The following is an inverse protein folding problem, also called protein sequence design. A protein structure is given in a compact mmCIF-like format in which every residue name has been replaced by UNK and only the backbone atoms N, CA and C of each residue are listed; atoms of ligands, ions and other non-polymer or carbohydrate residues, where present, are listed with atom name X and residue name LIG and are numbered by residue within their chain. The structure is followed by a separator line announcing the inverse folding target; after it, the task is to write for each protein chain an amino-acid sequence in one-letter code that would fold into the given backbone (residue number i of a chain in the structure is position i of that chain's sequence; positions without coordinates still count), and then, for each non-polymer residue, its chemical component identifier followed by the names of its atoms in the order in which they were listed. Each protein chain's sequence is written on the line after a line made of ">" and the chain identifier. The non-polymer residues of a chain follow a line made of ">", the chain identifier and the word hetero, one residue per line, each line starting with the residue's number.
data_IF_807740415746
#
_entry.id   IF_807740415746
#
_cell.length_a   1.000
_cell.length_b   1.000
_cell.length_c   1.000
_cell.angle_alpha   90.00
_cell.angle_beta   90.00
_cell.angle_gamma   90.00
#
_symmetry.space_group_name_H-M   'P 1'
#
loop_
_entity.id
_entity.type
_entity.pdbx_description
1 polymer ?
#
# COMPACT_ATOMS: atom_id res chain seq x y z
N UNK A 1 5.56 18.62 -1.68
CA UNK A 1 5.54 20.01 -2.56
C UNK A 1 5.72 20.57 -4.01
N UNK A 2 7.10 20.62 -4.05
CA UNK A 2 7.42 21.04 -5.67
C UNK A 2 6.78 19.70 -6.56
N UNK A 3 6.64 18.58 -6.52
CA UNK A 3 6.13 18.03 -7.23
C UNK A 3 4.94 18.23 -7.86
N UNK A 4 4.05 18.60 -6.75
CA UNK A 4 3.03 18.58 -6.92
C UNK A 4 2.24 20.27 -7.92
N UNK A 5 3.04 21.20 -7.34
CA UNK A 5 3.42 22.31 -7.74
C UNK A 5 3.67 22.03 -9.56
N UNK A 6 4.07 21.39 -10.18
CA UNK A 6 4.97 20.97 -11.11
C UNK A 6 4.16 19.81 -12.31
N UNK A 7 2.90 19.40 -11.16
CA UNK A 7 1.64 18.59 -11.89
C UNK A 7 2.70 17.24 -12.27
N UNK A 8 3.81 16.59 -12.00
CA UNK A 8 4.09 15.35 -11.68
C UNK A 8 3.40 14.49 -11.44
N UNK A 9 2.35 14.00 -11.53
CA UNK A 9 1.48 13.13 -10.74
C UNK A 9 2.19 11.69 -10.41
N UNK A 10 3.24 10.76 -11.11
CA UNK A 10 3.86 9.97 -10.75
C UNK A 10 4.79 9.88 -9.65
N UNK A 11 5.74 11.32 -9.69
CA UNK A 11 6.49 11.77 -8.42
C UNK A 11 5.36 11.76 -7.62
N UNK A 12 4.34 12.52 -7.60
CA UNK A 12 3.74 12.90 -6.41
C UNK A 12 3.32 11.16 -5.58
N UNK A 13 2.82 10.25 -6.37
CA UNK A 13 2.34 9.27 -5.90
C UNK A 13 3.69 8.31 -5.40
N UNK A 14 4.44 8.25 -6.42
CA UNK A 14 6.20 7.76 -5.90
C UNK A 14 6.19 7.93 -3.96
N UNK A 15 6.38 9.77 -4.19
CA UNK A 15 7.05 10.09 -2.78
C UNK A 15 5.66 10.15 -1.66
N UNK A 16 4.34 9.85 -1.73
CA UNK A 16 2.92 9.27 -1.00
C UNK A 16 3.54 7.95 -1.01
N UNK A 17 3.64 6.94 -1.50
CA UNK A 17 4.04 5.61 -1.39
C UNK A 17 4.88 5.12 -0.54
N UNK A 18 6.43 6.00 -0.35
CA UNK A 18 7.44 5.95 0.44
C UNK A 18 6.99 6.67 1.91
N UNK A 19 5.95 7.01 1.58
CA UNK A 19 5.88 8.10 3.18
C UNK A 19 6.48 9.51 3.23
N UNK A 20 6.04 9.84 1.99
CA UNK A 20 6.39 11.26 2.57
C UNK A 20 5.00 12.24 3.11
N UNK A 21 5.04 13.39 3.68
CA UNK A 21 4.08 14.16 4.54
C UNK A 21 3.18 14.79 3.51
N UNK A 22 2.16 14.05 3.85
CA UNK A 22 0.86 15.04 2.89
C UNK A 22 0.18 16.22 3.29
N UNK A 23 0.39 16.42 4.43
CA UNK A 23 0.04 17.57 5.21
C UNK A 23 0.73 18.62 5.24
N UNK A 24 1.86 17.85 5.42
CA UNK A 24 3.11 19.36 5.32
C UNK A 24 2.54 20.25 4.58
N UNK A 25 2.97 21.82 5.53
CA UNK A 25 2.40 23.03 5.19
C UNK A 25 3.82 23.72 5.02
N UNK A 26 3.82 24.62 4.15
CA UNK A 26 4.87 25.63 3.52
C UNK A 26 5.06 26.57 4.54
N UNK A 27 6.49 27.36 4.93
CA UNK A 27 6.73 28.19 5.52
C UNK A 27 5.68 29.69 5.13
N UNK A 28 5.28 29.81 3.86
CA UNK A 28 4.77 30.68 3.45
C UNK A 28 3.67 31.20 3.44
N UNK A 29 3.08 30.67 2.71
CA UNK A 29 1.62 30.81 2.37
C UNK A 29 0.47 29.60 3.66
N UNK A 30 0.86 28.74 4.30
CA UNK A 30 0.83 27.48 4.94
C UNK A 30 -0.20 26.49 4.20
N UNK A 31 0.12 26.05 2.56
CA UNK A 31 -0.48 25.62 1.82
C UNK A 31 0.09 24.20 1.88
N UNK A 32 -0.45 22.89 1.91
CA UNK A 32 -0.29 21.65 1.82
C UNK A 32 0.18 21.10 0.07
N UNK A 33 0.78 20.23 0.15
CA UNK A 33 1.29 19.68 -0.97
C UNK A 33 -0.22 20.06 -1.89
N UNK A 34 -1.55 18.98 -1.93
CA UNK A 34 -2.91 19.15 -2.48
C UNK A 34 -3.34 20.52 -2.96
N UNK A 35 -3.15 21.70 -1.62
CA UNK A 35 -3.49 23.32 -2.13
C UNK A 35 -2.64 23.42 -3.07
N UNK A 36 -1.27 23.15 -3.30
CA UNK A 36 -0.92 23.78 -3.90
C UNK A 36 -0.58 23.55 -5.63
N UNK A 37 -1.04 22.30 -5.81
CA UNK A 37 -1.24 21.45 -7.05
C UNK A 37 -2.86 22.49 -7.27
N UNK A 38 -3.78 22.06 -6.43
CA UNK A 38 -5.25 22.87 -7.24
C UNK A 38 -4.50 24.39 -7.35
N UNK A 39 -3.85 24.90 -6.64
CA UNK A 39 -3.21 26.71 -6.99
C UNK A 39 -2.76 27.15 -8.19
N UNK A 40 -2.10 25.92 -8.68
CA UNK A 40 -1.49 26.01 -10.23
C UNK A 40 -2.07 25.28 -11.08
N UNK A 41 -3.46 24.76 -11.02
CA UNK A 41 -4.15 24.22 -11.99
C UNK A 41 -4.17 22.68 -12.39
N UNK A 42 -3.46 21.73 -11.14
CA UNK A 42 -3.37 20.94 -11.28
C UNK A 42 -3.93 19.73 -10.59
N UNK A 43 -5.45 19.61 -11.75
CA UNK A 43 -6.32 19.46 -11.30
C UNK A 43 -5.90 17.65 -11.29
N UNK A 44 -5.47 17.12 -12.11
CA UNK A 44 -5.51 15.73 -12.17
C UNK A 44 -4.21 14.80 -10.79
N UNK A 45 -3.45 16.03 -10.46
CA UNK A 45 -2.81 16.11 -9.55
C UNK A 45 -3.13 15.26 -8.40
N UNK A 46 -4.01 16.49 -8.05
CA UNK A 46 -4.62 16.74 -6.39
C UNK A 46 -5.86 15.90 -6.72
N UNK A 47 -6.43 15.47 -7.66
CA UNK A 47 -7.83 14.13 -7.51
C UNK A 47 -6.75 12.84 -7.54
N UNK A 48 -5.90 12.58 -8.37
CA UNK A 48 -4.96 11.37 -7.58
C UNK A 48 -4.79 11.24 -6.46
N UNK A 49 -4.26 12.84 -5.76
CA UNK A 49 -3.87 12.59 -4.36
C UNK A 49 -5.11 12.16 -3.42
N UNK A 50 -6.37 12.66 -3.75
CA UNK A 50 -7.28 12.57 -3.15
C UNK A 50 -7.87 10.97 -3.04
N UNK A 51 -7.82 10.68 -3.75
CA UNK A 51 -8.33 9.40 -4.82
C UNK A 51 -6.95 8.16 -3.62
N UNK A 52 -5.89 8.85 -3.78
CA UNK A 52 -5.09 7.92 -2.84
C UNK A 52 -5.37 8.05 -1.30
N UNK A 53 -5.58 9.15 -1.08
CA UNK A 53 -6.08 9.43 0.71
C UNK A 53 -7.02 8.67 0.89
N UNK A 54 -8.40 8.47 0.33
CA UNK A 54 -9.70 7.68 0.36
C UNK A 54 -9.15 6.52 0.80
N UNK A 55 -8.35 5.73 -0.58
CA UNK A 55 -8.41 4.22 -0.50
C UNK A 55 -6.53 4.09 0.11
N UNK A 56 -6.06 4.43 1.26
CA UNK A 56 -4.19 4.65 1.19
C UNK A 56 -4.18 2.82 1.59
N UNK A 57 -4.81 1.85 1.62
CA UNK A 57 -4.49 0.85 1.28
C UNK A 57 -4.41 -0.33 -0.14
N UNK A 58 -3.63 -1.15 -0.35
CA UNK A 58 -4.11 -1.80 -1.45
C UNK A 58 -4.88 -3.36 -1.00
N UNK A 59 -6.03 -2.96 -0.30
CA UNK A 59 -6.57 -4.24 -0.02
C UNK A 59 -6.85 -5.60 -0.55
N UNK A 60 -6.75 -5.38 -2.09
CA UNK A 60 -6.65 -6.79 -2.93
C UNK A 60 -5.70 -7.50 -2.82
N UNK A 61 -4.54 -6.92 -2.14
CA UNK A 61 -3.38 -7.73 -2.26
C UNK A 61 -2.86 -8.50 -0.31
N UNK A 62 -4.20 -8.35 0.20
CA UNK A 62 -4.53 -8.75 1.30
C UNK A 62 -5.27 -9.87 1.70
N UNK A 63 -4.59 -11.00 2.30
CA UNK A 63 -5.14 -12.38 2.78
C UNK A 63 -6.65 -11.65 3.68
N UNK A 64 -6.74 -10.99 4.05
CA UNK A 64 -8.33 -10.43 4.53
C UNK A 64 -9.45 -9.79 3.36
N UNK A 65 -9.01 -10.13 2.09
CA UNK A 65 -9.66 -9.31 1.54
C UNK A 65 -10.43 -10.69 0.86
N UNK A 66 -12.25 -10.34 1.12
CA UNK A 66 -12.99 -10.60 0.27
C UNK A 66 -13.56 -10.79 -0.68
N UNK A 67 -14.10 -11.94 -1.60
CA UNK A 67 -13.88 -11.79 -3.35
C UNK A 67 -15.84 -11.35 -3.37
N UNK A 68 -16.22 -10.92 -2.21
CA UNK A 68 -17.68 -10.38 -1.75
C UNK A 68 -18.15 -8.61 -2.40
N UNK A 69 -18.88 -8.89 -3.32
CA UNK A 69 -19.57 -7.02 -3.84
C UNK A 69 -20.44 -6.77 -2.95
N UNK A 70 -20.55 -6.21 -2.11
CA UNK A 70 -21.35 -5.43 -0.83
C UNK A 70 -22.30 -4.97 -1.68
N UNK A 71 -22.34 -4.38 -2.49
CA UNK A 71 -23.67 -3.52 -3.74
C UNK A 71 -24.54 -4.75 -4.31
N UNK A 72 -23.40 -5.72 -4.33
CA UNK A 72 -24.51 -6.53 -5.09
C UNK A 72 -26.30 -7.10 -4.55
N UNK A 73 -25.80 -7.82 -3.18
CA UNK A 73 -27.11 -7.49 -2.34
C UNK A 73 -28.48 -6.72 -2.65
N UNK A 74 -27.91 -5.38 -2.59
CA UNK A 74 -28.94 -4.56 -2.91
C UNK A 74 -29.02 -4.30 -4.18
N UNK A 75 -28.43 -4.16 -5.04
CA UNK A 75 -28.84 -4.11 -6.87
C UNK A 75 -29.70 -5.87 -6.80
N UNK A 76 -29.49 -6.64 -6.38
CA UNK A 76 -29.91 -8.05 -6.29
C UNK A 76 -31.59 -7.88 -6.12
N UNK A 77 -31.58 -7.44 -4.94
CA UNK A 77 -32.64 -7.15 -3.86
C UNK A 77 -33.44 -5.59 -4.74
N UNK A 78 -33.26 -4.91 -5.02
CA UNK A 78 -33.79 -3.86 -6.15
C UNK A 78 -34.39 -4.48 -7.18
N UNK A 79 -33.19 -5.40 -7.79
CA UNK A 79 -33.90 -5.88 -9.29
C UNK A 79 -35.43 -7.27 -9.08
N UNK A 80 -34.89 -7.56 -8.24
CA UNK A 80 -36.14 -8.70 -7.25
C UNK A 80 -37.33 -8.42 -6.90
N UNK A 81 -37.45 -6.99 -6.47
CA UNK A 81 -38.78 -6.41 -6.49
C UNK A 81 -39.45 -6.49 -7.40
N UNK A 82 -40.90 -6.37 -7.75
CA UNK A 82 -41.75 -6.58 -8.46
C UNK A 82 -41.86 -5.28 -9.15
N UNK A 83 -40.88 -5.32 -10.30
CA UNK A 83 -41.86 -4.33 -11.50
C UNK A 83 -42.67 -4.43 -12.12
N UNK A 84 -43.64 -3.03 -11.82
CA UNK A 84 -45.09 -2.71 -12.30
C UNK A 84 -44.96 -3.44 -13.65
N UNK A 85 -45.85 -3.78 -14.54
CA UNK A 85 -45.88 -4.43 -15.98
C UNK A 85 -45.53 -4.00 -17.03
N UNK A 86 -45.56 -2.26 -16.71
CA UNK A 86 -44.94 -1.39 -17.84
C UNK A 86 -43.61 -1.02 -17.58
N UNK A 87 -42.69 -1.39 -16.35
CA UNK A 87 -41.27 -1.05 -16.32
C UNK A 87 -40.77 -2.79 -17.08
N UNK A 88 -41.33 -4.03 -16.73
CA UNK A 88 -40.88 -4.98 -17.25
C UNK A 88 -40.59 -5.16 -18.88
N UNK A 89 -41.91 -4.36 -19.61
CA UNK A 89 -42.17 -3.83 -20.83
C UNK A 89 -40.88 -3.25 -21.74
N UNK A 90 -40.92 -1.88 -20.65
CA UNK A 90 -39.64 -1.01 -21.18
C UNK A 90 -38.24 -2.03 -20.88
N UNK A 91 -37.89 -2.77 -19.69
CA UNK A 91 -36.26 -3.50 -19.83
C UNK A 91 -36.44 -4.03 -20.70
N UNK A 92 -37.23 -4.75 -21.09
CA UNK A 92 -37.17 -5.65 -22.28
C UNK A 92 -36.59 -5.25 -23.37
N UNK A 93 -37.46 -4.25 -23.91
CA UNK A 93 -36.95 -2.94 -24.81
C UNK A 93 -35.58 -2.67 -24.95
N UNK A 94 -35.28 -2.40 -23.58
CA UNK A 94 -33.47 -1.93 -23.60
C UNK A 94 -32.49 -3.15 -23.43
N UNK A 95 -33.13 -4.46 -22.84
CA UNK A 95 -32.44 -5.26 -22.66
C UNK A 95 -32.15 -6.18 -23.77
N UNK A 96 -32.09 -5.93 -25.07
CA UNK A 96 -32.60 -6.62 -26.37
C UNK A 96 -31.07 -7.19 -26.46
N UNK A 97 -30.51 -8.66 -26.93
CA UNK A 97 -29.16 -9.10 -27.14
C UNK A 97 -28.35 -8.41 -27.71
N UNK A 98 -28.70 -7.59 -28.85
CA UNK A 98 -28.58 -6.98 -30.05
C UNK A 98 -27.36 -6.06 -29.32
N UNK A 99 -27.95 -5.35 -28.57
CA UNK A 99 -26.34 -3.81 -27.97
C UNK A 99 -25.53 -4.57 -26.66
N UNK A 100 -24.97 -5.81 -26.92
CA UNK A 100 -23.05 -5.58 -26.38
C UNK A 100 -22.35 -5.06 -27.01
N UNK A 101 -22.59 -3.59 -27.73
CA UNK A 101 -21.73 -2.09 -27.51
C UNK A 101 -20.82 -1.99 -26.35
N UNK A 102 -19.79 -2.31 -26.39
CA UNK A 102 -18.87 -1.88 -25.65
C UNK A 102 -18.39 -0.45 -25.69
N UNK A 103 -19.20 0.39 -26.54
CA UNK A 103 -18.80 1.50 -26.53
C UNK A 103 -19.95 2.41 -25.53
N UNK A 104 -20.14 1.91 -24.40
CA UNK A 104 -21.33 2.86 -23.96
C UNK A 104 -19.36 3.26 -23.27
N UNK A 105 -18.95 4.63 -23.23
CA UNK A 105 -18.23 5.46 -22.60
C UNK A 105 -18.68 5.57 -21.03
N UNK A 106 -18.40 4.58 -19.99
CA UNK A 106 -18.83 4.28 -19.04
C UNK A 106 -17.76 5.01 -18.45
N UNK A 107 -18.21 6.15 -17.58
CA UNK A 107 -16.77 6.89 -16.81
C UNK A 107 -16.84 5.57 -16.18
N UNK A 108 -15.67 5.70 -15.55
CA UNK A 108 -15.13 4.96 -14.66
C UNK A 108 -16.07 4.96 -12.54
N UNK A 109 -16.59 4.83 -12.24
CA UNK A 109 -17.35 4.68 -11.05
C UNK A 109 -16.28 4.12 -9.96
N UNK A 110 -15.86 4.68 -9.21
CA UNK A 110 -15.23 4.42 -7.97
C UNK A 110 -16.36 3.45 -6.98
N UNK A 111 -15.76 2.37 -7.05
CA UNK A 111 -16.42 1.58 -6.30
C UNK A 111 -17.42 0.76 -7.61
N UNK A 112 -17.83 1.16 -8.24
CA UNK A 112 -18.50 0.46 -9.42
C UNK A 112 -18.31 -0.98 -9.85
N UNK A 113 -19.13 -1.41 -10.45
CA UNK A 113 -19.06 -3.06 -11.21
C UNK A 113 -17.75 -2.60 -12.11
N UNK A 114 -17.53 -2.34 -12.24
CA UNK A 114 -16.29 -2.53 -13.19
C UNK A 114 -14.96 -2.41 -12.51
N UNK A 115 -15.16 -1.22 -11.43
CA UNK A 115 -13.92 -1.01 -10.33
C UNK A 115 -13.76 -2.35 -9.60
N UNK A 116 -15.44 -3.05 -9.41
CA UNK A 116 -14.92 -4.11 -8.15
C UNK A 116 -14.94 -5.84 -9.23
N UNK A 117 -15.10 -5.71 -10.33
CA UNK A 117 -14.24 -6.49 -11.25
C UNK A 117 -12.82 -6.71 -11.50
N UNK A 118 -12.37 -5.58 -11.80
CA UNK A 118 -10.65 -5.47 -11.55
C UNK A 118 -10.08 -5.66 -10.43
N UNK A 119 -10.61 -5.40 -9.66
CA UNK A 119 -10.60 -5.80 -7.95
C UNK A 119 -10.61 -7.06 -7.78
N UNK A 120 -11.64 -7.74 -8.05
CA UNK A 120 -11.42 -9.04 -7.66
C UNK A 120 -10.30 -9.79 -8.73
N UNK A 121 -10.45 -9.61 -10.31
CA UNK A 121 -9.53 -10.13 -10.89
C UNK A 121 -7.96 -10.46 -11.09
N UNK A 122 -7.59 -9.33 -10.17
CA UNK A 122 -6.06 -8.69 -9.82
C UNK A 122 -6.10 -8.59 -8.13
N UNK A 123 -6.57 -9.68 -7.45
CA UNK A 123 -6.72 -9.91 -6.12
C UNK A 123 -5.66 -11.13 -5.62
N UNK A 124 -5.18 -11.23 -4.79
CA UNK A 124 -3.72 -12.05 -4.76
C UNK A 124 -4.79 -13.82 -4.53
N UNK A 125 -6.45 -13.26 -3.95
CA UNK A 125 -7.25 -14.45 -3.88
C UNK A 125 -8.17 -14.53 -4.85
N UNK A 126 -7.56 -14.82 -6.10
CA UNK A 126 -8.41 -14.72 -7.60
C UNK A 126 -7.69 -15.85 -7.81
N UNK A 127 -8.85 -16.82 -8.57
CA UNK A 127 -7.89 -17.64 -8.71
C UNK A 127 -7.11 -17.81 -9.99
N UNK A 128 -7.32 -16.33 -10.64
CA UNK A 128 -6.11 -16.30 -11.97
C UNK A 128 -4.91 -15.94 -11.38
N UNK A 129 -4.78 -15.22 -10.19
CA UNK A 129 -3.15 -14.64 -9.46
C UNK A 129 -2.58 -15.89 -8.55
N UNK A 130 -3.68 -16.21 -7.78
CA UNK A 130 -3.40 -17.15 -6.60
C UNK A 130 -2.51 -18.60 -7.18
N UNK A 131 -2.97 -18.56 -8.08
CA UNK A 131 -1.71 -19.64 -9.12
C UNK A 131 -0.49 -19.38 -9.79
N UNK A 132 -0.63 -18.21 -9.81
CA UNK A 132 1.05 -17.67 -10.27
C UNK A 132 1.92 -17.06 -9.44
N UNK A 133 1.23 -16.22 -8.45
CA UNK A 133 1.50 -15.28 -7.66
C UNK A 133 0.89 -15.28 -6.14
N UNK A 134 2.59 -15.56 -5.63
CA UNK A 134 2.06 -15.09 -3.89
C UNK A 134 3.17 -14.06 -3.14
N UNK A 135 2.76 -13.50 -2.77
CA UNK A 135 3.27 -12.10 -1.63
C UNK A 135 3.93 -12.50 -0.62
N UNK A 136 4.96 -12.42 -0.36
CA UNK A 136 5.95 -12.26 0.95
C UNK A 136 5.44 -11.80 2.19
N UNK A 137 4.41 -10.67 2.11
CA UNK A 137 3.56 -10.33 2.94
C UNK A 137 2.38 -10.20 3.48
N UNK A 138 1.25 -11.32 2.92
CA UNK A 138 -0.07 -11.05 2.89
C UNK A 138 -1.16 -10.13 4.31
N UNK A 139 -0.65 -10.57 5.48
CA UNK A 139 -0.90 -9.62 6.70
C UNK A 139 -0.31 -8.11 6.44
N UNK A 140 0.53 -7.78 5.41
CA UNK A 140 0.66 -6.14 5.65
C UNK A 140 0.49 -5.78 4.13
N UNK A 141 -0.57 -4.99 3.68
CA UNK A 141 -0.77 -4.10 2.06
C UNK A 141 0.35 -2.90 1.45
N UNK A 142 0.63 -3.01 0.28
CA UNK A 142 1.37 -1.73 0.04
C UNK A 142 0.16 -0.71 0.81
N UNK A 143 0.38 -0.10 1.25
CA UNK A 143 -0.28 1.15 1.77
C UNK A 143 0.74 2.37 1.82
N UNK A 144 -0.15 3.64 1.85
CA UNK A 144 0.37 4.94 1.77
C UNK A 144 1.30 5.70 3.32
N UNK A 145 2.31 6.06 3.76
CA UNK A 145 2.79 6.49 4.62
C UNK A 145 3.77 4.99 5.25
N UNK A 146 3.68 3.96 4.73
CA UNK A 146 4.81 2.70 5.23
C UNK A 146 5.28 2.71 4.58
N UNK A 147 6.48 2.80 5.49
CA UNK A 147 8.16 2.24 5.01
C UNK A 147 8.21 0.88 4.85
N UNK A 148 8.61 0.46 3.00
CA UNK A 148 8.87 -1.22 3.38
C UNK A 148 9.78 -1.30 3.37
N UNK A 149 10.29 -2.63 4.14
CA UNK A 149 11.66 -3.43 3.88
C UNK A 149 11.75 -3.75 2.66
N UNK A 150 13.05 -4.02 2.62
CA UNK A 150 13.27 -4.51 1.10
C UNK A 150 13.28 -6.37 1.32
N UNK A 151 12.61 -7.14 0.23
CA UNK A 151 12.14 -8.35 0.14
C UNK A 151 13.23 -9.19 0.45
N UNK A 152 14.12 -9.21 0.52
CA UNK A 152 16.06 -9.87 1.51
C UNK A 152 15.66 -9.91 2.97
N UNK A 153 15.09 -8.65 3.55
CA UNK A 153 15.14 -8.16 4.92
C UNK A 153 13.70 -9.22 5.58
N UNK A 154 12.72 -8.68 4.68
CA UNK A 154 11.63 -9.80 5.17
C UNK A 154 11.48 -11.13 5.02
N UNK A 155 12.31 -11.72 4.13
CA UNK A 155 12.90 -13.23 3.85
C UNK A 155 13.53 -13.45 5.42
N UNK A 156 14.20 -12.64 5.62
CA UNK A 156 15.22 -13.12 6.70
C UNK A 156 14.56 -12.73 7.94
N UNK A 157 13.52 -12.01 7.87
CA UNK A 157 12.86 -11.72 9.41
C UNK A 157 11.71 -13.12 9.45
N UNK A 158 10.92 -13.74 8.37
CA UNK A 158 10.02 -14.56 8.09
C UNK A 158 11.35 -15.90 8.42
N UNK A 159 12.59 -16.52 8.03
CA UNK A 159 13.16 -17.13 8.22
C UNK A 159 13.70 -17.44 10.15
N UNK A 160 13.90 -16.56 10.43
CA UNK A 160 14.41 -16.30 12.08
C UNK A 160 13.09 -16.76 12.73
N UNK A 161 12.04 -16.15 12.24
CA UNK A 161 10.98 -16.59 13.16
C UNK A 161 10.57 -17.64 13.00
N UNK A 162 10.67 -18.71 11.61
CA UNK A 162 10.54 -19.96 11.90
C UNK A 162 11.63 -20.95 12.36
N UNK A 163 12.94 -20.06 12.96
CA UNK A 163 13.92 -20.76 13.22
C UNK A 163 13.33 -20.12 15.39
N UNK A 164 12.71 -19.75 15.08
CA UNK A 164 12.30 -19.73 16.60
C UNK A 164 11.44 -20.35 16.86
N UNK A 165 10.59 -20.88 16.09
CA UNK A 165 9.77 -21.65 16.13
C UNK A 165 10.23 -23.24 15.83
N UNK A 166 10.73 -23.34 15.03
CA UNK A 166 11.82 -24.58 15.05
C UNK A 166 13.24 -24.66 15.81
N UNK A 167 13.78 -25.38 16.70
CA UNK A 167 14.49 -25.24 17.27
C UNK A 167 15.93 -25.75 16.70
N UNK A 168 16.37 -25.05 15.33
CA UNK A 168 17.39 -25.38 14.49
C UNK A 168 18.15 -24.46 14.32
N UNK A 169 19.30 -24.84 15.06
CA UNK A 169 19.96 -23.51 15.17
C UNK A 169 21.31 -23.25 13.78
N UNK A 170 20.99 -22.00 13.16
CA UNK A 170 21.64 -21.53 12.09
C UNK A 170 23.90 -21.80 12.20
N UNK A 171 23.84 -22.89 11.70
CA UNK A 171 25.51 -23.05 11.78
C UNK A 171 25.32 -21.71 10.50
N UNK A 172 26.87 -20.88 10.73
CA UNK A 172 27.08 -19.93 10.71
C UNK A 172 27.86 -20.73 9.43
N UNK A 173 27.94 -19.52 7.95
CA UNK A 173 28.38 -20.28 6.52
C UNK A 173 30.11 -19.99 7.43
N UNK A 174 31.30 -20.74 6.96
CA UNK A 174 32.45 -20.20 7.04
C UNK A 174 32.43 -19.02 6.00
N UNK A 175 32.80 -17.80 6.48
CA UNK A 175 33.23 -16.51 5.34
C UNK A 175 34.62 -17.08 4.62
N UNK A 176 34.29 -17.43 3.31
CA UNK A 176 35.56 -17.35 2.68
C UNK A 176 35.65 -15.81 2.85
N UNK A 177 36.79 -15.70 2.71
CA UNK A 177 38.28 -14.23 2.39
C UNK A 177 37.67 -13.73 0.26
N UNK A 178 36.52 -13.37 0.43
CA UNK A 178 35.93 -12.57 -0.60
C UNK A 178 35.87 -10.85 -0.27
N UNK A 179 37.36 -10.59 -1.12
CA UNK A 179 36.77 -8.80 -0.76
C UNK A 179 36.01 -8.10 -1.65
N UNK A 180 35.26 -7.86 -1.46
CA UNK A 180 34.02 -6.67 -2.27
C UNK A 180 33.37 -6.60 -1.22
N UNK A 181 33.09 -5.07 -1.08
CA UNK A 181 32.24 -3.63 -0.34
C UNK A 181 30.71 -4.02 0.33
N UNK A 182 30.90 -4.15 1.34
CA UNK A 182 29.44 -4.22 2.26
C UNK A 182 29.10 -3.38 3.17
N UNK A 183 28.35 -2.41 3.08
CA UNK A 183 28.15 -1.02 4.02
C UNK A 183 28.09 -1.81 5.73
N UNK A 184 28.99 -1.50 6.09
CA UNK A 184 29.11 -2.26 8.20
C UNK A 184 27.80 -1.11 8.25
N UNK A 185 27.11 -2.30 8.99
CA UNK A 185 26.31 -1.57 10.14
C UNK A 185 25.33 -2.20 10.62
N UNK A 186 26.01 -3.03 11.05
CA UNK A 186 24.87 -3.90 12.06
C UNK A 186 25.60 -5.01 13.12
N UNK A 187 26.55 -4.99 13.63
CA UNK A 187 27.13 -5.20 14.86
C UNK A 187 26.81 -5.16 16.30
N UNK A 188 26.57 -3.82 16.41
CA UNK A 188 26.42 -3.35 18.09
C UNK A 188 25.43 -3.63 18.49
N UNK A 189 23.70 -3.75 18.18
CA UNK A 189 22.52 -4.37 18.79
C UNK A 189 22.54 -6.09 19.62
N UNK A 190 23.38 -6.34 19.40
CA UNK A 190 23.50 -7.96 19.97
C UNK A 190 24.28 -8.12 21.13
N UNK A 191 25.14 -7.24 21.71
CA UNK A 191 26.31 -7.36 22.64
C UNK A 191 25.75 -6.84 23.96
N UNK A 192 24.35 -5.73 24.21
CA UNK A 192 24.00 -5.07 25.26
C UNK A 192 22.51 -5.74 25.85
N UNK A 193 22.19 -6.56 26.08
CA UNK A 193 21.64 -7.46 26.84
C UNK A 193 22.32 -8.63 27.61
N UNK A 194 22.84 -8.50 29.19
CA UNK A 194 23.42 -9.01 30.43
C UNK A 194 24.67 -8.82 30.69
N UNK A 195 25.00 -7.78 31.69
CA UNK A 195 25.22 -8.11 33.55
C UNK A 195 25.37 -6.95 33.76
N UNK A 196 24.85 -6.67 34.91
CA UNK A 196 25.08 -5.40 36.44
C UNK A 196 26.30 -6.26 37.28
N UNK A 197 26.74 -5.06 37.45
CA UNK A 197 27.71 -5.09 38.44
C UNK A 197 28.35 -3.82 38.45
N UNK A 198 28.34 -3.38 39.81
CA UNK A 198 29.12 -2.42 40.48
C UNK A 198 30.58 -2.64 39.98
N UNK A 199 31.62 -1.31 40.03
CA UNK A 199 32.17 -0.60 40.69
C UNK A 199 32.65 0.61 39.96
N UNK A 200 33.10 1.57 41.27
CA UNK A 200 33.34 3.08 41.50
C UNK A 200 34.90 3.55 40.78
N UNK A 201 34.66 4.31 39.66
CA UNK A 201 35.65 5.67 39.82
C UNK A 201 35.64 6.76 39.19
N UNK A 202 35.47 7.76 39.65
CA UNK A 202 35.26 8.91 40.05
C UNK A 202 36.63 9.60 39.08
N UNK A 203 36.39 10.41 38.03
CA UNK A 203 37.38 11.45 37.28
C UNK A 203 36.54 12.62 37.14
N UNK A 204 36.79 14.09 37.62
CA UNK A 204 35.85 15.05 37.29
C UNK A 204 35.88 15.76 35.69
N UNK A 205 35.13 16.80 35.31
CA UNK A 205 35.18 17.61 34.84
C UNK A 205 36.18 18.31 33.70
N UNK A 206 36.73 18.78 32.91
CA UNK A 206 36.51 19.52 32.45
C UNK A 206 36.47 19.62 30.67
N UNK A 207 35.10 21.27 30.80
CA UNK A 207 35.51 21.98 29.53
C UNK A 207 35.46 21.85 27.87
N UNK A 208 35.22 22.50 26.97
CA UNK A 208 33.70 24.07 26.78
C UNK A 208 34.39 24.13 25.08
N UNK A 209 33.14 24.43 24.86
CA UNK A 209 33.09 25.95 23.54
C UNK A 209 33.72 24.76 22.02
N UNK A 210 33.03 24.61 20.89
CA UNK A 210 32.32 25.88 20.44
C UNK A 210 31.10 25.43 19.97
#
# INVERSE_FOLDING_TARGET
>A
MKAAMQGRAECVRALMMTGGDVEARDYGRKMTPREWALFTGRYETAYMMDRLMAQPCAEQFCDSFRLEWPMLEELVAQAQEQKSCWKRFINLFICCPYKFYFNSKVNPVDDGVLDYMVRITTSLSSPLIATACHTVSPGSPPCIGKRRLAVQEILRRQRLSFFQNSRVLLIPKRRDRRASLQPQLLTEVISSDGEKSSDTVRWRSMASWY
#
